data_IF_784229255021
#
_entry.id   IF_784229255021
#
_cell.length_a   1.000
_cell.length_b   1.000
_cell.length_c   1.000
_cell.angle_alpha   90.00
_cell.angle_beta   90.00
_cell.angle_gamma   90.00
#
_symmetry.space_group_name_H-M   'P 1'
#
loop_
_entity.id
_entity.type
_entity.pdbx_description
1 polymer ?
#
# COMPACT_ATOMS: atom_id res chain seq x y z
N UNK A 1 1.99 -16.51 5.87
CA UNK A 1 3.60 -15.85 6.38
C UNK A 1 3.48 -14.54 6.97
N UNK A 2 3.20 -14.04 7.81
CA UNK A 2 3.28 -12.84 8.00
C UNK A 2 3.86 -11.34 7.13
N UNK A 3 3.97 -10.99 6.77
CA UNK A 3 4.71 -9.55 5.64
C UNK A 3 4.81 -8.73 6.80
N UNK A 4 4.42 -8.22 7.87
CA UNK A 4 4.00 -7.05 9.24
C UNK A 4 5.22 -7.33 9.74
N UNK A 5 6.22 -8.70 9.84
CA UNK A 5 6.70 -9.02 11.27
C UNK A 5 8.08 -8.38 11.31
N UNK A 6 8.88 -7.73 10.28
CA UNK A 6 9.84 -6.55 10.48
C UNK A 6 9.11 -5.25 11.19
N UNK A 7 8.45 -4.67 10.10
CA UNK A 7 8.30 -3.08 11.52
C UNK A 7 7.20 -3.70 12.46
N UNK A 8 6.37 -5.16 12.91
CA UNK A 8 5.73 -4.96 14.02
C UNK A 8 6.94 -5.03 14.95
N UNK A 9 8.31 -6.00 14.67
CA UNK A 9 9.09 -5.54 15.48
C UNK A 9 9.78 -4.15 15.69
N UNK A 10 10.07 -3.84 14.75
CA UNK A 10 10.59 -2.34 14.65
C UNK A 10 9.93 -1.56 15.52
N UNK A 11 8.61 -1.29 15.38
CA UNK A 11 7.63 -0.38 16.46
C UNK A 11 8.04 -0.41 17.47
N UNK A 12 8.15 -1.38 18.12
CA UNK A 12 8.79 -2.03 19.78
C UNK A 12 10.15 -1.64 20.25
N UNK A 13 11.31 -1.44 19.67
CA UNK A 13 12.56 -1.82 19.27
C UNK A 13 13.18 -0.47 18.89
N UNK A 14 13.12 -0.21 18.23
CA UNK A 14 13.60 1.10 17.38
C UNK A 14 13.54 2.47 18.25
N UNK A 15 14.69 3.40 17.95
CA UNK A 15 14.61 4.62 18.72
C UNK A 15 14.29 5.41 17.19
N UNK A 16 13.23 6.24 17.53
CA UNK A 16 12.19 6.94 16.98
C UNK A 16 12.41 8.34 16.30
N UNK A 17 13.36 8.94 17.08
CA UNK A 17 14.15 10.32 15.95
C UNK A 17 15.27 9.80 16.06
N UNK A 18 15.74 7.93 15.64
CA UNK A 18 17.06 7.81 15.09
C UNK A 18 16.89 6.85 13.37
N UNK A 19 15.69 7.10 13.13
CA UNK A 19 15.42 6.77 11.78
C UNK A 19 16.52 7.11 10.81
N UNK A 20 17.06 6.42 9.99
CA UNK A 20 18.00 6.48 8.91
C UNK A 20 17.20 6.17 7.47
N UNK A 21 16.55 5.18 7.42
CA UNK A 21 16.01 5.21 6.32
C UNK A 21 14.13 4.51 5.99
N UNK A 22 13.23 4.91 5.46
CA UNK A 22 11.94 4.88 5.32
C UNK A 22 11.67 4.71 3.91
N UNK A 23 11.06 3.72 3.63
CA UNK A 23 10.44 3.11 2.03
C UNK A 23 8.88 2.75 2.00
N UNK A 24 8.23 3.37 1.66
CA UNK A 24 6.45 3.73 1.93
C UNK A 24 6.23 3.89 -0.06
N UNK A 25 4.94 3.15 0.25
CA UNK A 25 4.16 3.40 -0.62
C UNK A 25 2.78 4.17 -0.68
N UNK A 26 2.69 5.16 -1.23
CA UNK A 26 1.93 6.13 -1.03
C UNK A 26 0.18 5.56 -1.77
N UNK A 27 -0.75 5.06 -1.16
CA UNK A 27 -1.86 4.96 -1.65
C UNK A 27 -3.31 5.65 -2.13
N UNK A 28 -2.66 6.18 -3.19
CA UNK A 28 -3.61 7.15 -4.08
C UNK A 28 -3.61 6.37 -5.30
N UNK A 29 -4.15 7.23 -6.53
CA UNK A 29 -4.01 7.07 -7.92
C UNK A 29 -3.15 6.87 -8.76
N UNK A 30 -2.32 7.47 -8.48
CA UNK A 30 -0.90 7.25 -8.89
C UNK A 30 -0.05 6.44 -7.22
N UNK A 31 -0.05 5.30 -7.25
CA UNK A 31 0.81 4.55 -6.23
C UNK A 31 2.22 4.84 -6.59
N UNK A 32 2.73 5.75 -5.67
CA UNK A 32 3.93 6.03 -5.97
C UNK A 32 4.68 4.81 -4.66
N UNK A 33 6.03 5.14 -5.26
CA UNK A 33 7.18 4.55 -3.90
C UNK A 33 8.31 5.73 -3.63
N UNK A 34 8.10 5.68 -2.30
CA UNK A 34 8.93 6.89 -1.70
C UNK A 34 9.98 6.39 -1.12
N UNK A 35 11.41 6.51 -1.17
CA UNK A 35 12.73 6.06 -0.58
C UNK A 35 13.28 7.48 -0.07
N UNK A 36 13.33 7.30 1.04
CA UNK A 36 14.25 8.43 1.82
C UNK A 36 15.23 8.10 2.81
N UNK A 37 16.20 8.25 2.67
CA UNK A 37 17.71 7.90 3.46
C UNK A 37 18.36 9.57 3.65
N UNK A 38 18.42 9.86 5.42
CA UNK A 38 19.07 10.50 6.17
C UNK A 38 20.70 9.92 6.82
N UNK A 39 21.43 10.08 6.69
CA UNK A 39 22.93 9.42 7.00
C UNK A 39 23.07 9.58 8.42
N UNK A 40 22.80 10.61 9.59
CA UNK A 40 22.40 10.82 10.96
C UNK A 40 21.42 10.26 11.25
N UNK A 41 20.46 9.88 10.94
CA UNK A 41 18.99 9.08 11.56
C UNK A 41 18.42 10.78 11.86
N UNK A 42 17.05 10.52 11.63
CA UNK A 42 16.37 12.11 11.99
C UNK A 42 14.64 11.07 13.21
N UNK A 43 13.70 11.80 13.50
CA UNK A 43 12.75 11.86 13.52
C UNK A 43 11.38 10.97 12.51
N UNK A 44 10.58 10.09 13.06
CA UNK A 44 9.29 9.39 12.27
C UNK A 44 8.87 10.74 11.15
N UNK A 45 8.44 11.65 12.10
CA UNK A 45 7.72 13.02 11.17
C UNK A 45 8.73 13.58 10.39
N UNK A 46 9.54 13.63 10.19
CA UNK A 46 10.60 14.41 9.29
C UNK A 46 10.81 13.84 7.73
N UNK A 47 10.04 12.26 7.93
CA UNK A 47 10.10 12.12 6.44
C UNK A 47 8.38 12.25 5.72
N UNK A 48 7.80 13.06 6.64
CA UNK A 48 6.64 13.78 6.25
C UNK A 48 5.34 12.47 5.93
N UNK A 49 5.74 11.36 6.73
CA UNK A 49 4.55 10.90 6.82
C UNK A 49 3.10 11.22 6.64
N UNK A 50 2.27 10.74 5.91
CA UNK A 50 0.71 11.11 6.11
C UNK A 50 -0.35 9.95 7.02
N UNK A 51 -0.92 10.54 7.54
CA UNK A 51 -1.69 9.43 8.06
C UNK A 51 -2.26 8.82 7.45
N UNK A 52 -2.90 7.41 8.07
CA UNK A 52 -3.60 6.75 7.16
C UNK A 52 -3.48 6.25 5.85
N UNK A 53 -2.52 6.70 4.85
CA UNK A 53 -2.80 6.97 3.82
C UNK A 53 -1.17 6.24 2.83
N UNK A 54 -0.01 6.11 3.93
CA UNK A 54 1.14 5.27 3.32
C UNK A 54 1.23 3.92 3.88
N UNK A 55 1.51 3.09 3.17
CA UNK A 55 2.30 2.01 3.50
C UNK A 55 3.41 1.38 3.71
N UNK A 56 4.11 1.62 4.98
CA UNK A 56 5.29 1.11 5.17
C UNK A 56 6.26 0.14 4.90
N UNK A 57 7.17 -0.18 3.48
CA UNK A 57 7.51 -1.44 3.45
C UNK A 57 9.25 -1.82 3.80
N UNK A 58 9.58 -1.09 4.45
CA UNK A 58 11.23 -0.63 5.16
C UNK A 58 11.42 0.40 5.79
N UNK A 59 11.87 -0.32 7.07
CA UNK A 59 12.59 0.76 7.96
C UNK A 59 13.98 0.30 8.42
N UNK A 60 14.96 1.39 8.40
CA UNK A 60 16.36 1.44 8.74
C UNK A 60 16.33 2.09 9.75
N UNK A 61 16.76 1.88 11.15
CA UNK A 61 16.77 2.55 12.38
C UNK A 61 17.56 1.87 13.28
N UNK A 62 18.40 2.75 14.49
CA UNK A 62 18.80 2.02 15.46
C UNK A 62 18.09 1.58 16.52
N UNK A 63 18.49 0.55 17.36
CA UNK A 63 17.45 0.41 18.42
C UNK A 63 17.89 1.31 19.26
N UNK A 64 16.35 1.34 20.00
CA UNK A 64 16.58 2.20 21.87
C UNK A 64 18.15 1.62 22.89
N UNK A 65 18.62 3.06 23.46
CA UNK A 65 19.43 2.77 23.80
C UNK A 65 19.08 2.27 25.45
N UNK A 66 18.02 3.03 25.91
CA UNK A 66 17.32 2.40 27.11
C UNK A 66 16.57 0.79 26.85
N UNK A 67 16.37 0.33 26.16
CA UNK A 67 15.28 -1.14 25.95
C UNK A 67 15.96 -1.88 26.64
N UNK A 68 15.66 -2.79 27.39
CA UNK A 68 16.15 -3.97 28.12
C UNK A 68 16.12 -5.06 27.29
N UNK A 69 16.21 -5.26 26.03
CA UNK A 69 16.10 -5.92 24.96
C UNK A 69 17.61 -6.67 25.20
N UNK A 70 17.41 -8.15 25.38
CA UNK A 70 18.48 -9.57 25.86
C UNK A 70 19.20 -9.74 24.43
N UNK A 71 19.07 -9.41 23.24
CA UNK A 71 19.57 -9.74 22.03
C UNK A 71 21.37 -9.56 21.77
N UNK A 72 22.16 -10.81 21.61
CA UNK A 72 23.60 -10.57 21.74
C UNK A 72 24.47 -9.41 21.42
N UNK A 73 23.93 -8.93 19.78
CA UNK A 73 24.56 -7.30 19.59
C UNK A 73 24.08 -6.35 19.85
N UNK A 74 23.04 -6.28 20.27
CA UNK A 74 22.25 -5.11 21.07
C UNK A 74 22.45 -4.97 22.31
N UNK A 75 22.37 -6.33 23.31
CA UNK A 75 23.38 -5.18 24.60
C UNK A 75 24.09 -4.31 24.53
N UNK A 76 23.96 -3.82 25.83
CA UNK A 76 25.16 -2.99 26.39
C UNK A 76 26.47 -3.49 26.55
N UNK A 77 27.57 -3.42 25.90
CA UNK A 77 28.49 -4.03 26.75
C UNK A 77 29.71 -2.48 27.91
N UNK A 78 30.13 -3.54 28.64
CA UNK A 78 31.06 -2.73 29.70
C UNK A 78 32.08 -1.85 29.30
N UNK A 79 32.19 -2.33 27.91
CA UNK A 79 33.55 -1.15 27.99
C UNK A 79 33.67 -1.22 26.08
N UNK A 80 32.37 -0.66 25.55
CA UNK A 80 32.09 -0.15 24.31
C UNK A 80 30.51 0.39 24.32
N UNK A 81 30.38 2.11 24.43
CA UNK A 81 29.01 2.26 24.29
C UNK A 81 28.58 1.55 22.75
N UNK A 82 27.80 0.74 23.03
CA UNK A 82 27.13 0.08 21.59
C UNK A 82 26.41 1.05 20.82
N UNK A 83 26.56 1.99 19.80
CA UNK A 83 25.51 2.75 19.24
C UNK A 83 24.55 1.97 18.05
N UNK A 84 24.26 0.88 18.94
CA UNK A 84 23.49 -0.22 18.55
C UNK A 84 23.52 -0.21 17.00
N UNK A 85 23.50 -1.11 16.48
CA UNK A 85 23.93 -2.17 14.94
C UNK A 85 22.28 -1.60 14.26
N UNK A 86 22.26 -1.15 13.13
CA UNK A 86 21.57 -0.87 12.36
C UNK A 86 20.61 -1.47 12.31
N UNK A 87 19.06 -1.74 12.55
CA UNK A 87 17.82 -2.66 12.29
C UNK A 87 17.33 -2.20 11.11
N UNK A 88 17.59 -3.49 10.21
CA UNK A 88 16.57 -3.49 9.09
C UNK A 88 15.51 -4.24 8.97
N UNK A 89 14.32 -3.72 9.25
CA UNK A 89 12.82 -4.08 8.73
C UNK A 89 11.89 -3.99 7.81
N UNK A 90 11.79 -5.13 7.13
CA UNK A 90 10.89 -5.15 5.76
C UNK A 90 9.78 -6.22 6.44
N UNK A 91 9.30 -6.96 5.30
CA UNK A 91 8.66 -8.62 5.24
C UNK A 91 9.54 -9.08 6.66
N UNK A 92 10.95 -8.86 6.71
CA UNK A 92 11.38 -9.75 7.44
C UNK A 92 12.55 -9.04 8.42
N UNK A 93 13.45 -9.40 9.38
CA UNK A 93 14.21 -8.59 10.63
C UNK A 93 16.01 -9.43 9.76
N UNK A 94 17.03 -7.94 8.96
CA UNK A 94 18.08 -8.12 10.03
C UNK A 94 18.51 -7.80 10.82
N UNK A 95 19.50 -8.09 11.34
CA UNK A 95 20.25 -8.01 12.40
C UNK A 95 21.45 -9.35 12.43
N UNK A 96 22.39 -8.70 13.05
CA UNK A 96 23.50 -9.73 13.73
C UNK A 96 22.60 -10.59 14.86
N UNK A 97 22.88 -11.88 14.91
CA UNK A 97 22.50 -12.67 15.50
C UNK A 97 23.94 -13.40 15.94
N UNK A 98 24.09 -14.33 17.44
CA UNK A 98 24.58 -14.93 18.29
C UNK A 98 24.94 -16.03 17.09
N UNK A 99 26.14 -16.17 16.80
CA UNK A 99 26.63 -17.38 16.00
C UNK A 99 26.93 -18.66 16.84
N UNK A 100 27.03 -18.96 18.34
CA UNK A 100 26.41 -19.81 18.56
C UNK A 100 25.53 -20.58 19.02
N UNK A 101 25.03 -21.65 18.72
CA UNK A 101 23.97 -22.51 18.70
C UNK A 101 22.70 -21.63 20.29
N UNK A 102 23.82 -21.81 21.57
CA UNK A 102 22.90 -21.14 22.96
C UNK A 102 22.47 -19.67 22.35
N UNK A 103 23.44 -18.85 21.84
CA UNK A 103 22.90 -17.41 21.48
C UNK A 103 22.04 -17.38 20.32
N UNK A 104 22.20 -18.07 19.51
CA UNK A 104 21.12 -17.89 18.46
C UNK A 104 19.62 -18.17 18.80
N UNK A 105 19.37 -19.62 19.87
CA UNK A 105 18.39 -19.90 20.89
C UNK A 105 17.77 -18.49 21.45
N UNK A 106 18.61 -18.31 22.04
CA UNK A 106 18.34 -17.08 23.01
C UNK A 106 17.99 -15.92 22.43
N UNK A 107 18.52 -14.92 20.91
CA UNK A 107 18.28 -14.54 20.62
C UNK A 107 16.69 -14.55 20.17
N UNK A 108 16.18 -15.70 19.42
CA UNK A 108 15.25 -15.71 18.78
C UNK A 108 14.12 -15.87 19.75
N UNK A 109 14.16 -16.31 21.00
CA UNK A 109 13.28 -16.37 22.42
C UNK A 109 13.01 -15.27 22.39
N UNK A 110 14.10 -14.12 22.71
CA UNK A 110 13.71 -12.65 22.91
C UNK A 110 13.20 -12.06 21.78
N UNK A 111 13.18 -12.39 20.34
CA UNK A 111 12.56 -11.61 18.93
C UNK A 111 11.01 -11.89 20.05
N UNK A 112 10.77 -13.12 19.74
CA UNK A 112 9.26 -13.78 20.22
C UNK A 112 8.98 -12.78 21.54
N UNK A 113 9.49 -12.52 22.64
CA UNK A 113 9.74 -11.87 23.61
C UNK A 113 8.98 -10.74 23.50
N UNK A 114 9.57 -9.99 22.89
CA UNK A 114 9.68 -8.56 22.01
C UNK A 114 8.32 -8.31 21.62
N UNK A 115 8.04 -9.24 20.87
CA UNK A 115 6.44 -8.77 20.09
C UNK A 115 5.26 -9.25 21.04
N UNK A 116 5.82 -10.35 22.07
CA UNK A 116 5.00 -10.68 22.76
C UNK A 116 4.20 -9.64 23.51
N UNK A 117 5.18 -9.11 24.47
CA UNK A 117 5.35 -8.41 25.86
C UNK A 117 5.42 -7.08 25.23
N UNK A 118 6.27 -6.54 24.28
CA UNK A 118 6.56 -4.73 24.34
C UNK A 118 5.35 -4.01 23.65
N UNK A 119 5.04 -3.19 24.82
CA UNK A 119 4.15 -2.32 23.75
C UNK A 119 4.94 -1.62 22.32
N UNK A 120 3.69 -1.05 21.65
CA UNK A 120 4.38 -0.63 20.61
C UNK A 120 4.38 1.26 21.35
N UNK A 121 6.04 1.77 20.76
CA UNK A 121 5.73 3.12 20.75
C UNK A 121 4.87 3.81 20.24
N UNK A 122 4.42 4.75 21.07
CA UNK A 122 3.30 5.78 20.20
C UNK A 122 3.77 6.76 19.16
N UNK A 123 4.92 7.25 19.39
CA UNK A 123 5.48 7.66 18.29
C UNK A 123 5.93 7.19 16.79
N UNK A 124 5.68 5.77 17.04
CA UNK A 124 5.78 4.59 15.96
C UNK A 124 4.39 4.01 15.54
N UNK A 125 3.58 4.24 16.35
CA UNK A 125 2.06 3.70 15.95
C UNK A 125 1.73 3.96 14.33
N UNK A 126 2.23 4.88 14.04
CA UNK A 126 1.97 5.51 12.24
C UNK A 126 1.95 4.00 11.18
N UNK A 127 3.29 4.02 12.07
CA UNK A 127 3.61 2.64 10.73
C UNK A 127 2.90 1.53 11.22
N UNK A 128 2.04 1.62 11.78
CA UNK A 128 0.83 0.45 11.61
C UNK A 128 -0.62 0.67 11.10
N UNK A 129 -0.71 1.88 11.22
CA UNK A 129 -1.84 2.45 10.62
C UNK A 129 -2.47 2.04 8.90
N UNK A 130 -1.76 1.77 8.69
CA UNK A 130 -1.66 0.83 6.85
C UNK A 130 -1.07 -0.44 6.88
N UNK A 131 -1.51 -1.34 6.95
CA UNK A 131 -1.19 -2.54 6.92
C UNK A 131 -1.60 -3.69 5.40
N UNK A 132 -0.67 -4.43 4.65
CA UNK A 132 -1.30 -5.94 3.82
C UNK A 132 -2.50 -6.75 4.70
N UNK A 133 -3.26 -6.84 4.37
CA UNK A 133 -4.31 -7.70 4.55
C UNK A 133 -3.61 -9.11 4.13
N UNK A 134 -3.59 -10.17 5.06
CA UNK A 134 -3.40 -11.21 4.74
C UNK A 134 -3.49 -12.46 3.73
N UNK A 135 -2.82 -13.38 3.09
CA UNK A 135 -3.34 -14.10 2.23
C UNK A 135 -5.07 -14.91 3.01
N UNK A 136 -4.77 -15.36 4.33
CA UNK A 136 -5.81 -16.33 4.69
C UNK A 136 -6.82 -15.52 5.57
N UNK A 137 -6.62 -13.86 5.27
CA UNK A 137 -7.56 -13.23 5.99
C UNK A 137 -9.11 -13.64 5.91
N UNK A 138 -10.11 -14.08 6.66
CA UNK A 138 -11.52 -14.47 6.62
C UNK A 138 -12.20 -13.10 5.43
N UNK A 139 -11.71 -12.13 5.75
CA UNK A 139 -12.47 -11.21 5.04
C UNK A 139 -11.88 -11.28 3.43
N UNK A 140 -11.23 -11.60 2.91
CA UNK A 140 -10.36 -11.38 1.61
C UNK A 140 -11.55 -11.76 0.22
N UNK A 141 -12.84 -12.59 0.80
CA UNK A 141 -13.76 -12.68 -0.14
C UNK A 141 -14.62 -11.98 0.02
N UNK A 142 -15.08 -11.59 0.74
CA UNK A 142 -16.07 -10.19 0.99
C UNK A 142 -15.19 -8.94 0.06
N UNK A 143 -13.90 -8.74 0.28
CA UNK A 143 -13.29 -7.68 -0.27
C UNK A 143 -13.24 -7.77 -2.03
N UNK A 144 -12.68 -9.17 -2.55
CA UNK A 144 -12.41 -9.29 -3.83
C UNK A 144 -14.07 -9.46 -4.23
N UNK A 145 -14.97 -9.89 -3.58
CA UNK A 145 -16.69 -9.62 -3.78
C UNK A 145 -16.91 -8.39 -4.35
N UNK A 146 -16.46 -6.95 -3.28
CA UNK A 146 -16.68 -6.05 -2.96
C UNK A 146 -16.08 -5.10 -4.40
N UNK A 147 -15.20 -5.56 -4.74
CA UNK A 147 -14.08 -5.23 -6.15
C UNK A 147 -14.69 -5.50 -7.14
N UNK A 148 -15.36 -6.67 -7.49
CA UNK A 148 -15.98 -7.84 -8.47
C UNK A 148 -17.57 -6.47 -8.42
N UNK A 149 -18.35 -6.49 -7.08
CA UNK A 149 -19.41 -5.69 -7.94
C UNK A 149 -19.08 -3.73 -8.19
N UNK A 150 -17.93 -3.08 -8.11
CA UNK A 150 -17.72 -2.20 -8.26
C UNK A 150 -16.99 -2.02 -9.93
N UNK A 151 -16.63 -3.23 -10.40
CA UNK A 151 -16.63 -3.75 -11.28
C UNK A 151 -17.65 -3.58 -12.23
N UNK A 152 -18.70 -4.06 -11.36
CA UNK A 152 -20.20 -4.08 -12.22
C UNK A 152 -20.49 -2.85 -12.54
N UNK A 153 -20.66 -2.19 -11.84
CA UNK A 153 -21.35 -0.96 -11.58
C UNK A 153 -20.62 0.17 -11.04
N UNK A 154 -19.50 1.08 -11.98
CA UNK A 154 -19.08 1.72 -11.45
C UNK A 154 -19.88 2.95 -11.53
N UNK A 155 -20.88 3.57 -11.85
CA UNK A 155 -21.46 4.38 -11.76
C UNK A 155 -22.97 4.24 -10.25
N UNK A 156 -22.85 3.21 -9.88
CA UNK A 156 -23.46 2.81 -8.67
C UNK A 156 -22.98 3.60 -7.54
N UNK A 157 -23.73 4.75 -7.19
CA UNK A 157 -24.18 5.69 -5.61
C UNK A 157 -24.39 4.53 -4.54
N UNK A 158 -24.51 3.28 -5.05
CA UNK A 158 -24.64 2.23 -3.98
C UNK A 158 -23.07 1.64 -3.03
N UNK A 159 -22.47 1.52 -4.02
CA UNK A 159 -21.05 0.95 -3.68
C UNK A 159 -20.29 1.62 -2.80
N UNK A 160 -19.99 1.30 -1.63
CA UNK A 160 -19.06 1.69 -0.22
C UNK A 160 -17.72 1.45 -0.89
N UNK A 161 -17.38 2.58 -2.52
CA UNK A 161 -15.94 2.32 -2.62
C UNK A 161 -16.08 3.45 -4.09
N UNK A 162 -14.06 3.18 -4.69
CA UNK A 162 -14.40 3.97 -5.81
C UNK A 162 -13.31 3.19 -6.68
N UNK A 163 -13.33 2.96 -7.88
CA UNK A 163 -12.37 2.46 -8.58
C UNK A 163 -11.84 3.14 -9.85
N UNK A 164 -10.70 3.21 -10.05
CA UNK A 164 -10.13 3.89 -11.44
C UNK A 164 -9.03 3.44 -11.67
N UNK A 165 -8.06 4.34 -13.04
CA UNK A 165 -6.70 3.30 -13.36
C UNK A 165 -6.13 3.79 -12.78
N UNK A 166 -4.88 2.88 -12.22
CA UNK A 166 -3.86 2.87 -12.13
C UNK A 166 -2.83 2.37 -13.14
N UNK A 167 -1.54 3.71 -12.62
CA UNK A 167 0.05 3.37 -13.49
C UNK A 167 0.63 2.41 -12.83
N UNK A 168 1.30 1.49 -13.18
CA UNK A 168 2.13 1.00 -12.92
C UNK A 168 3.06 0.77 -12.37
N UNK A 169 4.13 0.55 -11.56
CA UNK A 169 5.12 1.45 -10.95
C UNK A 169 6.85 0.71 -12.12
N UNK A 170 6.26 -0.57 -12.85
CA UNK A 170 7.36 -0.83 -14.17
C UNK A 170 7.43 0.77 -15.09
N UNK A 171 6.89 1.37 -15.00
CA UNK A 171 6.61 1.92 -16.49
C UNK A 171 6.69 3.61 -15.54
N UNK A 172 7.32 3.81 -14.57
CA UNK A 172 7.29 5.67 -14.31
C UNK A 172 8.56 5.50 -14.49
N UNK A 173 9.81 4.55 -15.01
CA UNK A 173 10.68 4.78 -15.13
C UNK A 173 11.42 5.05 -16.54
N UNK A 174 10.46 4.68 -17.20
CA UNK A 174 10.11 4.54 -18.83
C UNK A 174 9.97 5.71 -19.80
N UNK A 175 9.90 5.83 -21.26
CA UNK A 175 9.43 6.73 -21.87
C UNK A 175 7.68 6.61 -21.39
N UNK A 176 6.98 7.85 -22.14
CA UNK A 176 5.53 7.78 -21.98
C UNK A 176 4.83 6.42 -22.27
N UNK A 177 4.26 5.54 -22.11
CA UNK A 177 3.74 4.88 -22.83
C UNK A 177 2.64 5.20 -24.00
N UNK A 178 1.94 4.77 -25.49
CA UNK A 178 1.60 5.62 -26.26
C UNK A 178 0.56 4.28 -26.62
N UNK A 179 0.63 3.23 -26.14
CA UNK A 179 -0.51 2.30 -27.19
C UNK A 179 -0.49 1.51 -25.93
N UNK A 180 -1.72 0.49 -25.38
CA UNK A 180 -2.12 -0.37 -23.99
C UNK A 180 -2.23 -1.96 -25.37
N UNK A 181 -2.06 -2.81 -25.48
CA UNK A 181 -2.38 -3.93 -26.22
C UNK A 181 -2.03 -5.36 -24.97
N UNK A 182 -3.34 -6.17 -25.28
CA UNK A 182 -3.12 -7.88 -24.71
C UNK A 182 -4.11 -8.33 -24.70
N UNK A 183 -4.62 -9.25 -24.10
CA UNK A 183 -6.24 -10.09 -23.96
C UNK A 183 -6.64 -10.02 -22.33
N UNK A 184 -7.95 -9.77 -22.42
CA UNK A 184 -9.12 -9.73 -21.31
C UNK A 184 -9.70 -11.09 -21.79
N UNK A 185 -10.04 -11.81 -21.13
CA UNK A 185 -10.91 -13.22 -21.33
C UNK A 185 -10.90 -13.55 -23.05
N UNK A 186 -10.01 -13.73 -23.36
CA UNK A 186 -9.58 -13.88 -24.79
C UNK A 186 -10.33 -12.99 -25.93
N UNK A 187 -10.77 -11.92 -25.25
CA UNK A 187 -10.53 -10.48 -26.13
C UNK A 187 -9.42 -9.93 -26.14
N UNK A 188 -8.99 -9.19 -27.31
CA UNK A 188 -7.81 -8.72 -27.32
C UNK A 188 -8.44 -6.74 -27.13
N UNK A 189 -7.27 -6.41 -26.36
CA UNK A 189 -7.03 -5.28 -25.92
C UNK A 189 -6.30 -4.16 -27.13
N UNK A 190 -6.36 -3.61 -27.50
CA UNK A 190 -5.79 -2.35 -28.36
C UNK A 190 -5.96 -0.93 -28.17
N UNK A 191 -5.38 -0.18 -27.65
CA UNK A 191 -5.91 1.38 -27.51
C UNK A 191 -4.99 1.84 -27.37
N UNK A 192 -4.79 3.45 -27.74
CA UNK A 192 -3.87 4.57 -27.47
C UNK A 192 -4.59 4.95 -26.25
N UNK A 193 -5.45 4.92 -25.62
CA UNK A 193 -6.20 5.67 -24.70
C UNK A 193 -6.58 4.58 -23.18
N UNK A 194 -5.93 4.01 -22.18
CA UNK A 194 -6.60 2.96 -21.35
C UNK A 194 -7.77 3.71 -20.24
N UNK A 195 -8.56 3.59 -20.69
CA UNK A 195 -9.87 4.22 -19.57
C UNK A 195 -10.92 3.09 -19.11
N UNK A 196 -11.40 3.43 -17.98
CA UNK A 196 -12.28 2.07 -17.03
C UNK A 196 -13.31 1.88 -17.69
N UNK A 197 -13.88 2.53 -19.16
CA UNK A 197 -15.14 2.15 -19.59
C UNK A 197 -14.13 0.70 -20.63
N UNK A 198 -13.00 1.20 -20.91
CA UNK A 198 -12.41 -0.18 -22.40
C UNK A 198 -12.31 -1.78 -21.43
N UNK A 199 -11.88 -1.09 -20.56
CA UNK A 199 -11.68 -2.59 -19.43
C UNK A 199 -13.30 -2.95 -19.23
N UNK A 200 -14.13 -2.27 -18.39
CA UNK A 200 -15.57 -2.38 -18.57
C UNK A 200 -16.31 -3.24 -19.27
N UNK A 201 -16.51 -2.76 -20.45
CA UNK A 201 -17.12 -2.95 -21.87
C UNK A 201 -16.68 -4.80 -22.01
N UNK A 202 -15.47 -5.29 -21.65
CA UNK A 202 -14.89 -6.17 -21.87
C UNK A 202 -14.94 -7.66 -20.85
N UNK A 203 -15.18 -6.71 -19.59
CA UNK A 203 -15.59 -7.29 -18.74
C UNK A 203 -17.47 -7.40 -18.35
N UNK A 204 -17.73 -6.92 -18.97
CA UNK A 204 -19.55 -6.84 -19.20
C UNK A 204 -20.40 -8.06 -19.37
N UNK A 205 -19.74 -9.03 -20.40
CA UNK A 205 -20.38 -10.17 -20.63
C UNK A 205 -20.43 -10.97 -19.50
N UNK A 206 -18.90 -10.78 -18.71
CA UNK A 206 -18.87 -11.76 -17.71
C UNK A 206 -19.60 -11.90 -16.38
N UNK A 207 -19.71 -12.63 -15.45
CA UNK A 207 -20.85 -12.28 -13.88
C UNK A 207 -19.82 -11.73 -13.21
N UNK A 208 -20.49 -11.05 -11.99
CA UNK A 208 -20.32 -9.39 -11.36
C UNK A 208 -18.19 -10.42 -10.69
N UNK A 209 -18.76 -11.41 -9.93
CA UNK A 209 -17.63 -12.33 -9.09
C UNK A 209 -16.75 -12.90 -9.91
N UNK A 210 -17.11 -13.00 -11.24
CA UNK A 210 -15.64 -13.78 -12.07
C UNK A 210 -14.84 -12.52 -12.82
N UNK A 211 -15.42 -11.32 -12.78
CA UNK A 211 -14.46 -10.54 -13.14
C UNK A 211 -13.04 -10.17 -12.50
N UNK A 212 -13.00 -10.01 -10.95
CA UNK A 212 -11.60 -9.84 -10.49
C UNK A 212 -10.83 -11.28 -11.18
N UNK A 213 -11.03 -11.87 -11.03
CA UNK A 213 -10.14 -13.75 -11.83
C UNK A 213 -10.14 -13.19 -13.08
N UNK A 214 -11.02 -13.01 -13.88
CA UNK A 214 -10.79 -12.48 -15.34
C UNK A 214 -9.40 -11.81 -15.64
N UNK A 215 -9.29 -10.45 -14.76
CA UNK A 215 -8.52 -9.22 -14.72
C UNK A 215 -7.14 -9.98 -14.34
N UNK A 216 -6.86 -10.74 -13.28
CA UNK A 216 -5.89 -12.25 -12.97
C UNK A 216 -5.61 -12.68 -14.14
N UNK A 217 -6.69 -13.30 -15.03
CA UNK A 217 -5.87 -14.30 -15.64
C UNK A 217 -5.75 -13.72 -17.10
N UNK A 218 -6.25 -12.44 -17.32
CA UNK A 218 -5.99 -11.26 -18.41
C UNK A 218 -4.53 -10.79 -18.16
N UNK A 219 -4.22 -9.83 -19.48
CA UNK A 219 -2.92 -9.17 -19.61
C UNK A 219 -2.81 -8.09 -20.37
N UNK A 220 -2.23 -6.82 -19.71
CA UNK A 220 -2.36 -5.77 -20.81
C UNK A 220 -0.68 -5.21 -20.44
N UNK A 221 -0.06 -4.72 -21.66
CA UNK A 221 1.21 -4.54 -21.30
C UNK A 221 1.06 -3.42 -22.63
N UNK A 222 1.84 -1.81 -21.50
CA UNK A 222 2.50 -0.98 -22.17
C UNK A 222 3.55 -0.84 -23.05
N UNK A 223 3.09 0.00 -24.39
CA UNK A 223 3.56 -0.07 -25.37
C UNK A 223 4.27 1.67 -25.62
N UNK A 224 5.89 2.01 -25.99
CA UNK A 224 6.55 2.86 -26.04
C UNK A 224 6.43 3.49 -27.43
N UNK A 225 6.67 4.23 -27.92
CA UNK A 225 6.36 5.05 -29.44
C UNK A 225 7.49 3.79 -30.56
N UNK A 226 8.46 3.48 -30.10
CA UNK A 226 9.17 2.23 -30.95
C UNK A 226 8.23 0.84 -31.06
N UNK A 227 7.34 0.67 -30.43
CA UNK A 227 6.58 -0.75 -30.26
C UNK A 227 7.13 -1.55 -28.99
N UNK A 228 8.40 -1.29 -28.42
CA UNK A 228 8.89 -2.14 -27.12
C UNK A 228 8.28 -1.68 -25.70
N UNK A 229 8.25 -2.39 -25.14
CA UNK A 229 7.40 -3.01 -23.57
C UNK A 229 8.23 -3.23 -22.63
N UNK A 230 7.89 -2.69 -21.69
CA UNK A 230 9.07 -2.80 -20.32
C UNK A 230 8.39 -4.53 -20.04
N UNK A 231 7.68 -4.87 -19.96
CA UNK A 231 6.43 -6.02 -19.67
C UNK A 231 6.20 -7.10 -20.85
N UNK A 232 5.90 -7.92 -20.22
CA UNK A 232 6.13 -9.39 -21.15
C UNK A 232 4.83 -10.13 -20.30
N UNK A 233 3.92 -9.79 -20.55
CA UNK A 233 2.66 -10.34 -19.58
C UNK A 233 2.24 -9.64 -18.25
N UNK A 234 2.23 -7.96 -18.43
CA UNK A 234 1.04 -7.81 -16.80
C UNK A 234 -0.01 -7.92 -17.17
N UNK A 235 -0.07 -8.80 -15.37
CA UNK A 235 -1.46 -8.87 -15.05
C UNK A 235 -2.54 -7.51 -15.47
N UNK A 236 -3.88 -7.79 -15.86
CA UNK A 236 -4.48 -6.52 -16.32
C UNK A 236 -5.39 -5.61 -14.98
N UNK A 237 -5.03 -6.56 -13.89
CA UNK A 237 -5.55 -6.19 -12.66
C UNK A 237 -4.05 -5.37 -12.08
N UNK A 238 -3.05 -4.78 -12.55
CA UNK A 238 -2.01 -3.92 -12.32
C UNK A 238 -2.36 -2.23 -12.54
N UNK A 239 -3.15 -2.36 -13.84
CA UNK A 239 -3.86 -1.31 -14.13
C UNK A 239 -5.27 -0.71 -13.43
N UNK A 240 -5.69 -1.37 -12.21
CA UNK A 240 -6.43 -0.85 -11.85
C UNK A 240 -6.48 -0.77 -10.10
N UNK A 241 -7.04 0.64 -9.40
CA UNK A 241 -7.14 0.40 -8.26
C UNK A 241 -8.40 0.37 -7.64
N UNK A 242 -8.60 -0.11 -6.38
CA UNK A 242 -9.79 0.27 -6.07
C UNK A 242 -10.08 0.49 -4.62
N UNK A 243 -10.69 1.33 -4.14
CA UNK A 243 -10.98 1.43 -2.83
C UNK A 243 -12.36 0.72 -2.35
N UNK A 244 -12.37 0.38 -1.44
CA UNK A 244 -13.82 -0.52 -0.64
C UNK A 244 -13.71 -0.02 1.03
N UNK A 245 -14.98 0.33 1.46
CA UNK A 245 -14.62 0.45 2.81
C UNK A 245 -15.79 -0.47 3.35
N UNK A 246 -15.27 -1.80 4.05
CA UNK A 246 -15.51 -2.71 4.45
C UNK A 246 -15.93 -2.95 6.55
N UNK A 247 -16.64 -3.03 6.98
CA UNK A 247 -16.82 -3.22 8.91
C UNK A 247 -16.53 -1.67 9.31
N UNK A 248 -16.48 -0.40 8.41
CA UNK A 248 -16.03 0.92 9.17
C UNK A 248 -14.35 0.72 8.46
N UNK A 249 -13.65 0.06 8.06
CA UNK A 249 -12.19 0.05 7.36
C UNK A 249 -11.95 0.14 6.28
N UNK A 250 -11.20 0.87 5.46
CA UNK A 250 -10.89 0.96 4.62
C UNK A 250 -10.02 0.22 3.98
N UNK A 251 -10.22 -0.53 2.67
CA UNK A 251 -9.49 -1.48 1.77
C UNK A 251 -9.53 -1.04 0.54
N UNK A 252 -7.68 -1.15 0.09
CA UNK A 252 -7.22 -0.44 -0.87
C UNK A 252 -6.50 -1.64 -1.76
N UNK A 253 -7.05 -2.26 -2.90
CA UNK A 253 -6.80 -2.93 -3.88
C UNK A 253 -5.65 -2.02 -4.27
N UNK A 254 -4.12 -2.89 -4.75
CA UNK A 254 -3.21 -1.81 -4.74
C UNK A 254 -1.98 -3.43 -5.80
N UNK A 255 -1.79 -3.38 -6.74
CA UNK A 255 -1.10 -4.79 -7.19
C UNK A 255 0.62 -3.78 -7.55
N UNK A 256 0.96 -4.42 -6.24
CA UNK A 256 2.53 -3.49 -6.74
C UNK A 256 3.48 -4.73 -6.98
N UNK A 257 4.41 -5.35 -7.63
CA UNK A 257 5.06 -6.29 -8.11
C UNK A 257 5.98 -6.34 -7.31
N UNK A 258 6.17 -7.61 -6.89
CA UNK A 258 7.68 -8.30 -7.18
C UNK A 258 7.49 -9.89 -7.57
N UNK A 259 8.45 -10.42 -8.35
CA UNK A 259 8.24 -11.63 -9.03
C UNK A 259 8.70 -12.52 -8.54
N UNK A 260 7.57 -13.52 -9.21
CA UNK A 260 7.50 -15.27 -8.64
C UNK A 260 6.51 -15.62 -8.00
N UNK A 261 6.13 -14.55 -7.25
CA UNK A 261 4.21 -15.39 -6.65
C UNK A 261 3.42 -14.26 -6.63
N UNK A 262 2.79 -14.41 -7.86
CA UNK A 262 1.52 -13.52 -7.96
C UNK A 262 0.54 -14.01 -6.04
N UNK A 263 0.71 -12.95 -5.75
CA UNK A 263 -0.06 -12.51 -4.92
C UNK A 263 -0.19 -10.80 -4.25
N UNK A 264 -1.37 -10.60 -4.68
CA UNK A 264 -1.87 -9.56 -4.47
C UNK A 264 -2.17 -8.53 -3.53
N UNK A 265 -1.52 -7.83 -3.49
CA UNK A 265 -1.46 -6.68 -2.16
C UNK A 265 -2.86 -6.09 -1.62
N UNK A 266 -3.81 -6.33 -1.02
CA UNK A 266 -4.51 -5.31 -0.43
C UNK A 266 -4.23 -4.78 0.91
N UNK A 267 -4.07 -3.96 0.74
CA UNK A 267 -3.89 -3.24 2.13
C UNK A 267 -4.73 -2.39 2.86
N UNK A 268 -4.83 -2.44 4.05
CA UNK A 268 -6.52 -1.63 5.12
C UNK A 268 -5.69 -0.88 5.86
N UNK A 269 -6.39 0.12 5.74
CA UNK A 269 -6.32 1.54 6.86
C UNK A 269 -7.24 1.69 7.91
N UNK A 270 -6.90 1.59 8.92
CA UNK A 270 -7.88 1.84 10.06
C UNK A 270 -7.95 3.44 10.70
N UNK A 271 -8.37 3.87 10.06
CA UNK A 271 -8.82 5.05 10.17
C UNK A 271 -10.47 5.67 9.75
N UNK A 272 -10.75 6.65 10.22
CA UNK A 272 -12.60 6.73 10.22
C UNK A 272 -12.63 7.79 9.09
N UNK A 273 -13.57 7.53 8.12
CA UNK A 273 -14.28 8.12 7.08
C UNK A 273 -15.60 9.28 8.03
N UNK A 274 -15.88 10.47 8.03
CA UNK A 274 -17.03 11.01 8.13
C UNK A 274 -16.89 11.74 7.04
N UNK A 275 -18.20 11.67 6.44
CA UNK A 275 -18.71 12.19 5.42
C UNK A 275 -17.94 13.11 4.47
N UNK A 276 -18.31 13.29 2.84
CA UNK A 276 -18.68 14.52 2.30
C UNK A 276 -19.38 13.74 0.99
N UNK A 277 -21.11 13.37 1.19
CA UNK A 277 -21.67 13.26 0.35
C UNK A 277 -22.94 14.40 0.13
N UNK A 278 -22.61 14.57 -1.30
CA UNK A 278 -23.73 16.02 -2.17
C UNK A 278 -23.48 17.35 -1.34
N UNK A 279 -22.80 17.94 -2.18
CA UNK A 279 -23.05 19.21 -2.36
C UNK A 279 -23.20 19.70 -4.62
N UNK A 280 -24.77 18.67 -5.00
CA UNK A 280 -25.29 18.98 -5.56
C UNK A 280 -24.93 20.93 -5.77
N UNK A 281 -24.71 21.44 -6.43
CA UNK A 281 -25.21 23.09 -5.98
C UNK A 281 -26.11 22.92 -7.90
N UNK A 282 -27.39 22.55 -7.27
CA UNK A 282 -28.42 23.05 -8.33
C UNK A 282 -28.49 24.71 -8.97
N UNK A 283 -29.16 24.79 -10.25
CA UNK A 283 -28.48 25.84 -10.75
C UNK A 283 -29.17 27.35 -9.99
N UNK A 284 -28.20 28.38 -10.30
CA UNK A 284 -29.14 29.84 -10.24
C UNK A 284 -30.03 29.90 -10.33
N UNK A 285 -30.51 30.58 -9.56
CA UNK A 285 -32.20 31.79 -9.75
C UNK A 285 -32.29 32.65 -10.18
N UNK A 286 -33.04 32.81 -11.48
CA UNK A 286 -32.30 34.58 -12.43
C UNK A 286 -33.20 35.50 -11.32
N UNK A 287 -32.15 36.41 -11.77
CA UNK A 287 -31.42 37.63 -11.18
C UNK A 287 -33.17 38.57 -11.20
N UNK A 288 -34.10 38.80 -10.29
CA UNK A 288 -34.86 40.05 -10.16
C UNK A 288 -34.33 41.01 -10.08
N UNK A 289 -34.40 42.21 -11.16
CA UNK A 289 -34.18 43.60 -11.47
C UNK A 289 -34.91 43.93 -10.08
N UNK A 290 -34.61 45.58 -9.94
CA UNK A 290 -34.85 46.11 -8.82
C UNK A 290 -35.91 47.07 -9.77
N UNK A 291 -37.05 47.54 -9.06
CA UNK A 291 -37.76 48.69 -10.11
C UNK A 291 -37.44 50.00 -9.32
N UNK A 292 -36.87 50.81 -9.95
CA UNK A 292 -36.72 52.62 -10.09
C UNK A 292 -37.59 53.51 -9.59
N UNK A 293 -37.67 54.75 -9.47
CA UNK A 293 -37.85 55.23 -8.47
C UNK A 293 -39.21 55.71 -8.56
N UNK A 294 -40.31 55.89 -7.00
CA UNK A 294 -41.38 56.75 -7.20
C UNK A 294 -40.92 57.87 -6.49
N UNK A 295 -40.85 59.31 -7.82
CA UNK A 295 -40.64 60.66 -7.49
C UNK A 295 -39.68 61.25 -8.58
#
# INVERSE_FOLDING_TARGET
MDRSFGIDFAVRVVDDDAIRQLTRWALRSKARVDRNIVPGGQGLWAFGLREHAELVKELVAKARADLAVSLTHLRPKSHRPNPGPGLECRDGLRLPLGVEGAGLVADLREINRVLAEFPVVPALEPLQWVRRVPACDPRRDDLERAVAHLLADADADVACGEIGISYPAKYFEGPDVHRYRGSLNATAVDTSELMLDTIGDVLRPIPAEERLRALRAGHIDGYYENDESRSDGMSALQWIAAEVDLEGTRHILLDGSDSRSATNTCAMSTGWCAGHSTARHRGRPPRRRPPGPVR
#
